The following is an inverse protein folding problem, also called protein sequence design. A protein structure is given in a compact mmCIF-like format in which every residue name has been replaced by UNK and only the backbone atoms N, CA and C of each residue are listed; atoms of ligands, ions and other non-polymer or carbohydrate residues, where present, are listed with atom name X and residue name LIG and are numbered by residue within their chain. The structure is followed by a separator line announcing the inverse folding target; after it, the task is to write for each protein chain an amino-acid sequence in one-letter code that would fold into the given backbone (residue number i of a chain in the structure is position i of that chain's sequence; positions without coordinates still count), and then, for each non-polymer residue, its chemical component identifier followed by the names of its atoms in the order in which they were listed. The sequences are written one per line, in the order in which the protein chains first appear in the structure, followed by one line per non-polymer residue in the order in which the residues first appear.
data_IF_637842805142
#
_entry.id   IF_637842805142
#
_cell.length_a   1.000
_cell.length_b   1.000
_cell.length_c   1.000
_cell.angle_alpha   90.00
_cell.angle_beta   90.00
_cell.angle_gamma   90.00
#
_symmetry.space_group_name_H-M   'P 1'
#
loop_
_entity.id
_entity.type
_entity.pdbx_description
1 polymer ?
#
# COMPACT_ATOMS: atom_id res chain seq x y z
N UNK A 1 7.58 25.86 19.54
CA UNK A 1 7.77 25.64 18.18
C UNK A 1 7.86 27.11 16.96
N UNK A 2 9.43 26.78 16.39
CA UNK A 2 9.25 28.30 16.47
C UNK A 2 9.12 29.15 14.77
N UNK A 3 8.01 28.49 14.37
CA UNK A 3 6.96 28.81 12.90
C UNK A 3 5.76 29.53 13.33
N UNK A 4 5.51 30.05 14.50
CA UNK A 4 4.59 31.14 14.29
C UNK A 4 4.46 32.54 13.68
N UNK A 5 4.76 32.58 12.64
CA UNK A 5 4.66 34.04 11.86
C UNK A 5 3.67 33.90 10.92
N UNK A 6 3.04 33.29 10.09
CA UNK A 6 2.11 33.30 9.66
C UNK A 6 1.34 32.93 9.31
N UNK A 7 -0.06 33.23 9.51
CA UNK A 7 -1.51 32.54 9.31
C UNK A 7 -2.61 32.12 10.58
N UNK A 8 -3.28 33.25 10.93
CA UNK A 8 -4.30 33.18 12.23
C UNK A 8 -4.50 31.04 12.13
N UNK A 9 -4.46 30.96 13.48
CA UNK A 9 -5.27 29.84 13.93
C UNK A 9 -5.05 28.28 13.66
N UNK A 10 -4.02 28.38 13.55
CA UNK A 10 -3.19 26.67 13.60
C UNK A 10 -2.94 26.59 15.03
N UNK A 11 -3.57 25.61 15.93
CA UNK A 11 -3.17 25.21 16.86
C UNK A 11 -2.11 24.25 16.83
N UNK A 12 -0.96 24.60 17.79
CA UNK A 12 -0.07 23.35 18.03
C UNK A 12 -0.61 22.41 18.31
N UNK A 13 -0.69 21.46 17.85
CA UNK A 13 -1.21 19.86 18.23
C UNK A 13 0.14 19.22 19.07
N UNK A 14 1.16 19.97 19.39
CA UNK A 14 2.54 19.39 20.70
C UNK A 14 2.16 19.93 21.81
N UNK A 15 1.43 20.99 21.96
CA UNK A 15 1.82 21.89 23.38
C UNK A 15 0.12 22.48 23.64
N UNK A 16 -0.47 21.09 24.46
CA UNK A 16 -1.98 21.91 25.06
C UNK A 16 -1.76 22.96 25.91
N UNK A 17 -2.68 24.27 26.16
CA UNK A 17 -2.86 25.01 27.22
C UNK A 17 -3.09 23.78 28.37
N UNK A 18 -2.39 24.21 29.23
CA UNK A 18 -2.27 23.63 30.72
C UNK A 18 -3.91 23.80 31.31
N UNK A 19 -4.56 24.87 31.41
CA UNK A 19 -5.68 25.24 32.19
C UNK A 19 -6.74 25.51 31.22
N UNK A 20 -7.79 24.76 31.01
CA UNK A 20 -9.33 25.02 30.93
C UNK A 20 -10.08 24.00 30.85
N UNK A 21 -10.23 22.59 31.08
CA UNK A 21 -10.99 21.35 30.01
C UNK A 21 -11.46 20.38 31.58
N UNK A 22 -11.45 21.31 32.40
CA UNK A 22 -11.89 20.58 33.91
C UNK A 22 -13.94 20.59 33.94
N UNK A 23 -14.24 19.42 33.15
CA UNK A 23 -15.62 19.24 33.57
C UNK A 23 -17.20 19.68 32.68
N UNK A 24 -17.29 18.01 31.87
CA UNK A 24 -17.77 18.25 31.30
C UNK A 24 -17.66 18.30 29.52
N UNK A 25 -16.48 17.75 29.03
CA UNK A 25 -16.06 17.75 27.88
C UNK A 25 -16.48 16.45 27.16
N UNK A 26 -16.96 16.20 26.40
CA UNK A 26 -16.89 14.91 25.06
C UNK A 26 -15.22 14.81 24.83
N UNK A 27 -14.65 13.53 25.32
CA UNK A 27 -13.25 13.29 25.26
C UNK A 27 -12.86 13.97 23.74
N UNK A 28 -11.95 15.13 23.87
CA UNK A 28 -11.06 15.30 22.79
C UNK A 28 -10.68 14.86 21.57
N UNK A 29 -10.50 14.76 20.72
CA UNK A 29 -9.75 14.32 19.39
C UNK A 29 -8.83 13.70 19.53
N UNK A 30 -7.95 14.10 20.62
CA UNK A 30 -6.54 13.96 21.24
C UNK A 30 -6.69 12.31 21.72
N UNK A 31 -7.95 12.28 22.81
CA UNK A 31 -8.32 11.73 23.89
C UNK A 31 -8.66 10.06 22.52
N UNK A 32 -9.47 11.09 21.71
CA UNK A 32 -10.08 9.84 21.23
C UNK A 32 -9.35 9.28 20.18
N UNK A 33 -7.82 9.50 19.62
CA UNK A 33 -7.40 9.19 18.76
C UNK A 33 -5.91 8.69 19.03
N UNK A 34 -5.45 9.42 20.17
CA UNK A 34 -4.04 9.15 20.66
C UNK A 34 -4.03 8.48 21.72
N UNK A 35 -2.89 7.50 21.80
CA UNK A 35 -2.33 7.19 23.12
C UNK A 35 -1.33 7.63 23.75
N UNK A 36 -0.83 8.84 24.80
CA UNK A 36 0.04 9.56 25.28
C UNK A 36 0.04 10.69 23.68
N UNK A 37 1.61 10.89 23.46
CA UNK A 37 1.52 11.69 22.65
C UNK A 37 1.74 11.26 20.99
N UNK A 38 1.25 10.17 21.02
CA UNK A 38 1.10 9.08 19.25
C UNK A 38 -0.25 8.70 18.76
N UNK A 39 -0.02 9.14 17.96
CA UNK A 39 -1.41 9.03 16.97
C UNK A 39 -1.65 7.48 17.09
N UNK A 40 -2.94 6.57 17.94
CA UNK A 40 -3.00 5.15 18.19
C UNK A 40 -3.96 5.10 16.44
N UNK A 41 -3.29 3.38 16.10
CA UNK A 41 -3.63 3.30 14.99
C UNK A 41 -4.72 2.14 15.65
N UNK A 42 -5.35 1.59 17.07
CA UNK A 42 -6.22 1.10 17.05
C UNK A 42 -7.80 1.81 17.79
N UNK A 43 -7.34 3.01 18.32
CA UNK A 43 -8.39 4.09 18.27
C UNK A 43 -8.63 4.93 17.14
N UNK A 44 -7.77 4.83 16.03
CA UNK A 44 -8.17 5.76 15.23
C UNK A 44 -9.15 4.68 13.91
N UNK A 45 -8.74 3.03 14.45
CA UNK A 45 -9.77 2.06 13.96
C UNK A 45 -11.01 2.18 14.59
N UNK A 46 -10.78 1.89 15.44
CA UNK A 46 -11.83 1.89 16.36
C UNK A 46 -13.38 3.52 16.27
N UNK A 47 -12.38 4.36 15.99
CA UNK A 47 -13.07 5.68 15.90
C UNK A 47 -13.75 5.56 14.63
N UNK A 48 -13.05 5.65 13.43
CA UNK A 48 -13.44 4.50 11.77
C UNK A 48 -14.83 4.18 12.59
N UNK A 49 -14.85 2.87 12.38
CA UNK A 49 -15.93 1.57 13.15
C UNK A 49 -17.02 2.46 13.25
N UNK A 50 -16.76 3.23 14.51
CA UNK A 50 -17.79 3.78 15.12
C UNK A 50 -18.76 4.96 14.32
N UNK A 51 -17.85 5.66 13.54
CA UNK A 51 -18.39 6.86 12.61
C UNK A 51 -18.98 5.89 11.19
N UNK A 52 -18.48 4.58 11.01
CA UNK A 52 -19.24 4.41 9.76
C UNK A 52 -20.89 3.93 10.09
N UNK A 53 -20.70 3.30 11.32
CA UNK A 53 -21.55 2.86 12.17
C UNK A 53 -22.86 3.41 11.92
N UNK A 54 -22.88 5.17 12.28
CA UNK A 54 -23.85 5.97 12.56
C UNK A 54 -23.53 6.46 11.23
N UNK A 55 -22.99 6.86 10.37
CA UNK A 55 -22.94 7.62 9.07
C UNK A 55 -23.65 6.84 8.22
N UNK A 56 -23.45 5.17 8.30
CA UNK A 56 -24.64 4.27 7.49
C UNK A 56 -25.86 4.36 7.15
N UNK A 57 -26.68 4.40 8.57
CA UNK A 57 -27.89 4.94 8.48
C UNK A 57 -28.27 6.48 7.63
N UNK A 58 -27.29 7.27 7.58
CA UNK A 58 -27.71 8.83 6.83
C UNK A 58 -27.42 8.79 5.02
N UNK A 59 -26.54 7.71 5.01
CA UNK A 59 -26.81 7.24 3.53
C UNK A 59 -27.54 6.49 2.89
N UNK A 60 -28.29 6.94 1.92
CA UNK A 60 -29.29 6.60 0.40
C UNK A 60 -28.96 5.30 0.37
N UNK A 61 -27.83 4.74 0.14
CA UNK A 61 -27.47 3.62 -0.28
C UNK A 61 -27.77 1.97 0.97
N UNK A 62 -28.10 3.00 2.34
CA UNK A 62 -28.51 2.11 3.40
C UNK A 62 -29.51 1.24 3.33
N UNK A 63 -31.15 1.63 2.51
CA UNK A 63 -32.37 0.89 1.98
C UNK A 63 -31.91 -0.21 0.99
N UNK A 64 -30.65 -0.05 0.62
CA UNK A 64 -30.97 -1.48 -0.74
C UNK A 64 -29.25 -2.06 -0.17
N UNK A 65 -28.65 -1.85 0.11
CA UNK A 65 -27.55 -2.67 1.13
C UNK A 65 -27.54 -3.02 2.17
N UNK A 66 -27.15 -4.27 2.53
CA UNK A 66 -26.72 -4.35 4.43
C UNK A 66 -25.38 -3.71 4.66
N UNK A 67 -24.91 -3.43 5.38
CA UNK A 67 -23.75 -2.98 5.97
C UNK A 67 -23.24 -4.27 7.22
N UNK A 68 -22.37 -4.61 6.91
CA UNK A 68 -21.99 -5.77 8.40
C UNK A 68 -20.35 -5.24 8.74
N UNK A 69 -20.11 -4.11 9.66
CA UNK A 69 -18.91 -3.69 9.92
C UNK A 69 -17.89 -4.97 11.01
N UNK A 70 -17.03 -4.97 10.69
CA UNK A 70 -16.00 -5.94 11.32
C UNK A 70 -14.78 -5.30 12.03
N UNK A 71 -14.83 -5.09 13.35
CA UNK A 71 -13.70 -4.44 13.63
C UNK A 71 -12.66 -5.21 13.60
N UNK A 72 -11.15 -4.87 12.99
CA UNK A 72 -9.94 -5.34 13.59
C UNK A 72 -8.92 -4.46 13.93
N UNK A 73 -8.01 -4.88 14.81
CA UNK A 73 -7.51 -4.02 15.62
C UNK A 73 -6.42 -2.69 15.09
N UNK A 74 -6.26 -2.99 13.51
CA UNK A 74 -5.28 -2.20 13.26
C UNK A 74 -6.37 -1.88 11.35
N UNK A 75 -7.44 -2.78 10.88
CA UNK A 75 -7.96 -2.20 9.77
C UNK A 75 -9.36 -2.53 10.14
N UNK A 76 -10.47 -1.81 8.97
CA UNK A 76 -11.99 -1.73 9.31
C UNK A 76 -12.23 -2.50 7.91
N UNK A 77 -13.02 -3.75 8.12
CA UNK A 77 -13.53 -4.47 7.01
C UNK A 77 -15.47 -4.10 6.82
N UNK A 78 -15.64 -3.90 5.95
CA UNK A 78 -17.04 -3.70 5.48
C UNK A 78 -17.60 -4.26 4.69
N UNK A 79 -18.48 -5.42 5.11
CA UNK A 79 -19.14 -6.19 4.31
C UNK A 79 -20.44 -5.34 3.92
N UNK A 80 -20.74 -5.40 2.58
CA UNK A 80 -21.68 -4.82 2.26
C UNK A 80 -22.35 -5.77 0.84
N UNK A 81 -23.72 -6.04 1.59
CA UNK A 81 -24.78 -7.20 0.47
C UNK A 81 -25.77 -6.49 0.32
N UNK A 82 -26.01 -6.90 -0.67
CA UNK A 82 -27.52 -6.92 -1.50
C UNK A 82 -27.92 -8.03 -2.34
N UNK A 83 -28.92 -8.31 -1.73
CA UNK A 83 -30.01 -9.71 -2.53
C UNK A 83 -28.59 -11.10 -2.96
N UNK A 84 -28.06 -11.32 -4.05
CA UNK A 84 -27.02 -12.39 -4.44
C UNK A 84 -25.30 -11.75 -4.28
N UNK A 85 -25.64 -10.66 -4.96
CA UNK A 85 -24.16 -9.60 -4.82
C UNK A 85 -23.85 -9.48 -3.27
N UNK A 86 -22.50 -9.55 -3.05
CA UNK A 86 -21.63 -8.80 -2.22
C UNK A 86 -20.03 -8.78 -2.05
N UNK A 87 -19.84 -7.66 -1.73
CA UNK A 87 -18.33 -7.70 -1.85
C UNK A 87 -17.95 -6.87 -0.48
N UNK A 88 -16.52 -7.48 -0.39
CA UNK A 88 -15.90 -6.74 0.93
C UNK A 88 -15.28 -5.87 0.68
N UNK A 89 -14.77 -4.76 1.87
CA UNK A 89 -13.89 -3.64 1.28
C UNK A 89 -13.20 -3.49 2.90
N UNK A 90 -11.85 -3.55 2.43
CA UNK A 90 -11.01 -3.40 3.39
C UNK A 90 -10.34 -1.82 3.87
N UNK A 91 -10.52 -1.28 4.88
CA UNK A 91 -9.92 0.61 4.91
C UNK A 91 -8.89 0.13 5.99
N UNK A 92 -7.77 0.72 5.15
CA UNK A 92 -6.47 0.42 5.63
C UNK A 92 -6.18 1.97 5.81
N UNK A 93 -5.69 2.74 7.26
CA UNK A 93 -5.93 4.32 7.25
C UNK A 93 -3.94 4.47 6.99
N UNK A 94 -3.73 5.37 6.77
CA UNK A 94 -2.52 6.16 6.40
C UNK A 94 -2.53 7.73 6.82
N UNK A 95 -1.48 7.88 7.12
CA UNK A 95 -0.80 9.52 7.48
C UNK A 95 -0.08 9.60 6.78
N UNK A 96 0.35 11.00 5.92
CA UNK A 96 0.77 11.75 4.79
C UNK A 96 1.76 12.11 5.60
N UNK A 97 3.02 11.73 5.01
CA UNK A 97 4.59 12.09 5.54
C UNK A 97 4.69 13.44 4.65
N UNK A 98 4.75 14.27 5.44
CA UNK A 98 5.39 15.77 5.30
C UNK A 98 4.18 16.05 3.54
N UNK A 99 4.56 16.73 2.88
CA UNK A 99 4.30 16.97 1.51
C UNK A 99 4.71 15.75 0.09
N UNK A 100 5.62 15.00 0.67
CA UNK A 100 5.72 13.52 -0.64
C UNK A 100 4.19 12.62 -0.57
N UNK A 101 4.50 11.68 -1.57
CA UNK A 101 3.55 10.56 -2.06
C UNK A 101 4.10 9.46 -1.02
N UNK A 102 4.75 9.36 0.07
CA UNK A 102 5.00 8.16 1.27
C UNK A 102 3.97 8.86 2.31
N UNK A 103 4.07 7.48 2.81
CA UNK A 103 2.70 7.23 4.02
C UNK A 103 2.84 6.43 4.79
N UNK A 104 3.01 6.42 6.37
CA UNK A 104 2.75 5.93 7.32
C UNK A 104 1.33 4.94 7.27
N UNK A 105 1.55 3.59 7.23
CA UNK A 105 -0.08 2.96 7.26
C UNK A 105 -0.65 2.17 8.67
N UNK A 106 -1.19 1.96 8.70
CA UNK A 106 -2.31 0.86 9.63
C UNK A 106 -1.65 -0.64 9.64
N UNK A 107 -1.47 -0.65 8.22
CA UNK A 107 -1.30 -2.33 8.04
C UNK A 107 -0.03 -2.97 8.66
N UNK A 108 0.02 -4.04 9.78
CA UNK A 108 1.12 -4.80 9.97
C UNK A 108 0.97 -6.55 9.49
N UNK A 109 2.17 -6.84 9.03
CA UNK A 109 3.04 -7.95 8.93
C UNK A 109 2.89 -8.90 10.11
N UNK A 110 3.31 -8.17 11.11
CA UNK A 110 3.54 -8.88 12.36
C UNK A 110 3.21 -8.51 13.56
N UNK A 111 2.78 -9.94 13.97
CA UNK A 111 2.12 -9.65 16.05
C UNK A 111 2.66 -9.23 16.64
N UNK A 112 2.27 -8.23 17.16
CA UNK A 112 2.92 -7.72 18.65
C UNK A 112 3.57 -6.43 18.23
N UNK A 113 3.12 -5.60 17.36
CA UNK A 113 3.67 -4.17 17.18
C UNK A 113 2.51 -3.46 18.06
N UNK A 114 3.31 -2.85 18.43
CA UNK A 114 2.62 -1.59 19.50
C UNK A 114 1.40 -0.31 18.70
N UNK A 115 0.23 -0.84 19.34
CA UNK A 115 -0.85 -0.09 18.76
C UNK A 115 -0.70 1.57 18.08
N UNK A 116 0.58 2.16 18.43
CA UNK A 116 1.20 3.50 18.10
C UNK A 116 2.16 3.49 17.34
N UNK A 117 3.01 2.39 16.77
CA UNK A 117 3.81 2.78 15.60
C UNK A 117 2.58 2.52 14.32
N UNK A 118 3.17 2.90 13.41
CA UNK A 118 2.83 2.86 12.35
C UNK A 118 3.70 2.80 11.21
N UNK A 119 3.61 1.61 10.09
CA UNK A 119 4.52 0.92 9.46
C UNK A 119 4.22 2.40 7.83
N UNK A 120 5.86 2.41 7.51
CA UNK A 120 5.90 2.81 6.15
C UNK A 120 5.01 2.61 5.22
N UNK A 121 4.44 3.45 3.98
CA UNK A 121 3.89 1.96 2.80
C UNK A 121 4.05 3.03 2.10
N UNK A 122 4.57 2.22 0.55
CA UNK A 122 4.88 2.99 -0.45
C UNK A 122 3.25 3.16 -1.38
N UNK A 123 2.56 2.56 -0.84
CA UNK A 123 1.20 2.06 -1.98
C UNK A 123 0.51 3.38 -2.75
N UNK A 124 0.67 4.51 -2.38
CA UNK A 124 0.31 5.87 -2.58
C UNK A 124 1.35 5.93 -3.83
N UNK A 125 2.58 6.14 -3.82
CA UNK A 125 3.53 6.30 -4.97
C UNK A 125 3.62 5.59 -5.77
N UNK A 126 3.30 3.58 -5.66
CA UNK A 126 2.90 2.82 -6.37
C UNK A 126 1.76 2.98 -7.44
N UNK A 127 0.54 3.22 -6.72
CA UNK A 127 -0.73 3.81 -7.41
C UNK A 127 -0.93 5.42 -8.32
N UNK A 128 0.55 5.75 -8.19
CA UNK A 128 0.76 6.72 -8.68
C UNK A 128 1.64 6.46 -9.99
N UNK A 129 2.32 5.78 -9.26
CA UNK A 129 3.00 5.20 -10.98
C UNK A 129 2.60 4.26 -12.09
N UNK A 130 1.48 3.76 -11.48
CA UNK A 130 0.61 2.75 -12.37
C UNK A 130 -0.37 3.68 -13.23
N UNK A 131 -0.79 4.78 -12.47
CA UNK A 131 -1.05 5.71 -13.16
C UNK A 131 -0.57 6.66 -14.27
N UNK A 132 0.29 7.29 -13.98
CA UNK A 132 1.29 7.87 -15.01
C UNK A 132 1.64 7.12 -16.11
N UNK A 133 1.63 5.68 -15.64
CA UNK A 133 1.64 4.50 -17.28
C UNK A 133 0.52 5.05 -17.78
N UNK A 134 -0.30 4.48 -17.44
CA UNK A 134 -1.97 4.13 -17.92
C UNK A 134 -1.91 5.55 -18.82
N UNK A 135 -1.55 7.04 -18.30
CA UNK A 135 -1.76 8.04 -18.85
C UNK A 135 -1.06 8.18 -20.52
N UNK A 136 -0.03 7.27 -20.06
CA UNK A 136 0.85 7.09 -22.03
C UNK A 136 0.78 5.98 -22.52
N UNK A 137 0.32 5.46 -21.93
CA UNK A 137 0.36 3.55 -22.40
C UNK A 137 -0.74 4.10 -23.51
N UNK A 138 -0.51 2.97 -24.78
CA UNK A 138 -1.79 2.99 -25.90
C UNK A 138 -2.96 2.34 -25.12
N UNK A 139 -4.11 3.06 -25.96
CA UNK A 139 -5.00 2.52 -25.55
C UNK A 139 -5.33 0.90 -25.31
N UNK A 140 -4.74 0.56 -26.53
CA UNK A 140 -4.88 -1.28 -26.56
C UNK A 140 -3.84 -1.81 -25.12
N UNK A 141 -3.20 -1.28 -24.63
CA UNK A 141 -2.06 -1.70 -23.75
C UNK A 141 -2.67 -2.88 -22.32
N UNK A 142 -1.90 -4.14 -22.28
CA UNK A 142 -2.26 -5.06 -21.64
C UNK A 142 -1.24 -4.86 -19.94
N UNK A 143 -0.60 -4.51 -19.86
CA UNK A 143 0.46 -4.12 -18.92
C UNK A 143 -0.13 -4.46 -17.23
N UNK A 144 -1.73 -4.09 -17.27
CA UNK A 144 -2.46 -4.53 -15.63
C UNK A 144 -2.67 -5.78 -16.02
N UNK A 145 -3.20 -6.20 -17.42
CA UNK A 145 -3.17 -7.86 -17.64
C UNK A 145 -2.74 -8.96 -17.30
N UNK A 146 -1.18 -8.54 -17.85
CA UNK A 146 -0.18 -8.95 -17.09
C UNK A 146 0.00 -9.29 -15.53
N UNK A 147 -0.20 -9.16 -14.73
CA UNK A 147 -0.23 -8.55 -13.05
C UNK A 147 -1.53 -9.57 -12.78
N UNK A 148 -2.51 -8.92 -13.71
CA UNK A 148 -3.96 -10.16 -13.18
C UNK A 148 -3.43 -10.87 -13.75
N UNK A 149 -3.51 -11.83 -14.58
CA UNK A 149 -2.83 -12.86 -14.78
C UNK A 149 -2.27 -13.77 -13.73
N UNK A 150 -0.99 -13.11 -13.70
CA UNK A 150 0.49 -13.80 -12.82
C UNK A 150 -0.27 -14.19 -11.14
N UNK A 151 -0.97 -12.84 -10.95
CA UNK A 151 -1.55 -13.06 -9.44
C UNK A 151 -2.48 -13.84 -9.34
N UNK A 152 -3.29 -14.43 -10.46
CA UNK A 152 -4.36 -15.75 -10.38
C UNK A 152 -3.16 -16.65 -10.71
N UNK A 153 -2.29 -17.01 -11.19
CA UNK A 153 -1.61 -17.87 -11.82
C UNK A 153 -1.12 -18.31 -10.45
N UNK A 154 -0.54 -17.47 -9.31
CA UNK A 154 0.10 -18.01 -7.98
C UNK A 154 -1.02 -18.96 -6.95
N UNK A 155 -0.42 -20.10 -7.35
CA UNK A 155 -1.17 -21.83 -6.92
C UNK A 155 0.07 -22.03 -5.47
N UNK A 156 -0.20 -20.97 -4.50
CA UNK A 156 0.60 -22.28 -3.48
C UNK A 156 2.07 -21.18 -3.22
N UNK A 157 2.30 -20.57 -2.76
CA UNK A 157 4.06 -20.57 -1.74
C UNK A 157 4.99 -19.92 -1.84
N UNK A 158 5.53 -19.57 -2.98
CA UNK A 158 6.37 -18.73 -3.12
C UNK A 158 7.12 -17.51 -3.54
N UNK A 159 5.91 -16.87 -4.52
CA UNK A 159 6.29 -15.34 -4.36
C UNK A 159 4.81 -14.31 -3.88
N UNK A 160 4.83 -13.13 -3.51
CA UNK A 160 4.54 -12.19 -3.02
C UNK A 160 3.39 -11.79 -4.08
N UNK A 161 2.62 -10.93 -4.32
CA UNK A 161 1.76 -10.39 -5.34
C UNK A 161 2.21 -9.14 -5.52
N UNK A 162 3.28 -8.56 -4.29
CA UNK A 162 3.99 -7.37 -4.07
C UNK A 162 5.24 -8.11 -5.60
N UNK A 163 5.87 -8.69 -4.70
CA UNK A 163 7.15 -9.34 -5.43
C UNK A 163 6.81 -9.03 -7.17
N UNK A 164 5.81 -9.97 -7.73
CA UNK A 164 5.36 -9.43 -9.20
C UNK A 164 5.27 -7.94 -9.83
N UNK A 165 4.03 -7.30 -8.87
CA UNK A 165 3.90 -5.87 -8.86
C UNK A 165 5.12 -5.23 -9.06
N UNK A 166 6.07 -5.83 -8.24
CA UNK A 166 7.90 -4.74 -8.14
C UNK A 166 8.33 -4.91 -9.38
N UNK A 167 8.68 -6.23 -10.07
CA UNK A 167 8.94 -6.46 -11.72
C UNK A 167 8.59 -5.93 -12.55
N UNK A 168 6.96 -6.05 -12.68
CA UNK A 168 6.45 -5.17 -13.68
C UNK A 168 6.90 -3.68 -13.60
N UNK A 169 6.37 -3.24 -12.23
CA UNK A 169 6.93 -1.36 -12.42
C UNK A 169 8.73 -1.52 -12.89
N UNK A 170 9.55 -2.06 -12.48
CA UNK A 170 10.88 -2.09 -13.01
C UNK A 170 11.14 -2.99 -14.88
N UNK A 171 10.14 -3.35 -15.12
CA UNK A 171 9.95 -3.32 -16.18
C UNK A 171 8.79 -2.36 -17.12
N UNK A 172 8.00 -1.83 -16.55
CA UNK A 172 7.37 -0.81 -16.90
C UNK A 172 8.18 0.14 -17.50
N UNK A 173 9.43 0.92 -16.48
CA UNK A 173 10.70 1.97 -16.34
C UNK A 173 11.44 1.09 -17.50
N UNK A 174 11.87 -0.01 -18.18
CA UNK A 174 12.15 -0.07 -19.20
C UNK A 174 12.03 -0.22 -20.31
N UNK A 175 10.72 -0.83 -20.46
CA UNK A 175 10.60 -1.28 -21.74
C UNK A 175 9.45 -0.36 -22.59
N UNK A 176 9.94 -0.02 -23.57
CA UNK A 176 9.13 1.15 -24.64
C UNK A 176 7.45 1.16 -23.96
N UNK A 177 6.64 1.71 -23.82
CA UNK A 177 5.27 1.67 -23.56
C UNK A 177 4.33 1.37 -24.55
N UNK A 178 4.67 1.71 -25.72
CA UNK A 178 4.45 1.06 -27.25
C UNK A 178 4.49 -0.63 -27.12
N UNK A 179 5.38 -1.18 -26.80
CA UNK A 179 5.19 -2.45 -26.58
C UNK A 179 4.42 -3.43 -25.42
N UNK A 180 3.47 -2.76 -25.01
CA UNK A 180 2.83 -3.84 -24.01
C UNK A 180 1.17 -3.51 -24.46
N UNK A 181 1.43 -3.61 -26.15
CA UNK A 181 -0.16 -3.77 -26.65
C UNK A 181 -0.46 -5.14 -26.12
N UNK A 182 -2.02 -5.20 -26.63
CA UNK A 182 -2.22 -6.88 -26.87
C UNK A 182 -1.30 -7.58 -27.14
N UNK A 183 -1.20 -7.33 -28.56
CA UNK A 183 -0.25 -8.43 -29.33
C UNK A 183 1.18 -8.76 -29.00
N UNK A 184 1.68 -8.02 -27.94
CA UNK A 184 2.92 -7.93 -27.13
C UNK A 184 2.76 -8.95 -25.52
N UNK A 185 1.21 -9.58 -25.45
CA UNK A 185 1.24 -9.80 -24.48
C UNK A 185 1.75 -10.70 -23.93
N UNK A 186 1.76 -12.06 -24.75
CA UNK A 186 2.76 -13.29 -24.16
C UNK A 186 4.32 -13.10 -24.47
N UNK A 187 4.59 -12.08 -24.98
CA UNK A 187 5.85 -11.42 -24.51
C UNK A 187 6.70 -10.85 -23.39
N UNK A 188 5.42 -10.17 -22.99
CA UNK A 188 5.43 -9.22 -22.11
C UNK A 188 5.89 -10.38 -20.53
N UNK A 189 4.33 -11.36 -20.79
CA UNK A 189 4.61 -12.40 -19.91
C UNK A 189 5.76 -13.37 -19.83
N UNK A 190 6.63 -13.35 -20.27
CA UNK A 190 7.73 -14.30 -20.58
C UNK A 190 8.96 -13.32 -20.46
N UNK A 191 9.15 -11.76 -20.71
CA UNK A 191 9.97 -11.39 -19.89
C UNK A 191 9.82 -10.58 -18.47
N UNK A 192 8.46 -11.15 -17.75
CA UNK A 192 8.29 -10.83 -16.47
C UNK A 192 8.97 -12.06 -15.77
N UNK A 193 8.89 -13.09 -16.31
CA UNK A 193 8.85 -14.51 -15.71
C UNK A 193 10.80 -14.57 -15.55
N UNK A 194 11.03 -13.71 -16.59
CA UNK A 194 12.72 -14.08 -17.13
C UNK A 194 13.26 -13.04 -16.46
N UNK A 195 12.79 -12.18 -16.36
CA UNK A 195 13.26 -10.95 -14.93
C UNK A 195 13.14 -11.33 -13.27
N UNK A 196 12.00 -12.07 -13.38
CA UNK A 196 12.04 -12.34 -11.84
C UNK A 196 12.75 -14.26 -11.70
N UNK A 197 13.43 -14.84 -13.04
CA UNK A 197 14.44 -15.85 -12.86
C UNK A 197 15.94 -15.51 -12.49
N UNK A 198 16.04 -14.41 -13.13
CA UNK A 198 17.33 -13.91 -13.15
C UNK A 198 17.68 -13.29 -11.52
N UNK A 199 16.09 -12.08 -11.26
CA UNK A 199 16.23 -11.73 -9.98
C UNK A 199 16.85 -12.74 -8.89
N UNK A 200 16.24 -13.96 -9.04
CA UNK A 200 16.22 -15.01 -8.35
C UNK A 200 17.43 -15.70 -8.28
N UNK A 201 18.39 -15.77 -9.55
CA UNK A 201 19.53 -16.35 -9.68
C UNK A 201 20.57 -15.28 -8.76
N UNK A 202 20.39 -13.77 -8.87
CA UNK A 202 20.93 -12.80 -8.24
C UNK A 202 20.85 -12.98 -6.74
N UNK A 203 19.77 -13.43 -6.28
CA UNK A 203 18.96 -13.11 -5.25
C UNK A 203 18.97 -12.08 -4.67
N UNK A 204 18.40 -11.11 -5.35
CA UNK A 204 18.47 -9.25 -5.62
C UNK A 204 17.17 -8.79 -6.53
N UNK A 205 16.22 -8.48 -5.54
CA UNK A 205 15.36 -7.80 -6.52
C UNK A 205 14.87 -6.24 -5.56
N UNK A 206 15.13 -5.46 -6.26
CA UNK A 206 15.48 -4.37 -5.94
C UNK A 206 13.88 -3.32 -5.43
N UNK A 207 13.60 -2.91 -4.32
CA UNK A 207 12.48 -2.15 -4.25
C UNK A 207 12.21 -1.11 -5.46
N UNK A 208 11.22 -0.89 -5.81
CA UNK A 208 10.67 -0.38 -7.09
C UNK A 208 11.10 1.63 -6.36
N UNK A 209 10.22 1.78 -5.58
CA UNK A 209 10.32 3.30 -4.95
C UNK A 209 11.22 4.20 -4.62
N UNK A 210 11.99 3.02 -3.84
CA UNK A 210 13.06 3.17 -3.04
C UNK A 210 14.18 3.56 -3.96
N UNK A 211 15.05 4.88 -3.89
CA UNK A 211 16.26 4.69 -4.69
C UNK A 211 16.41 4.40 -6.27
N UNK A 212 15.21 4.70 -6.88
CA UNK A 212 14.97 4.70 -8.47
C UNK A 212 14.98 5.87 -9.05
N UNK A 213 15.97 5.88 -10.06
CA UNK A 213 16.58 7.05 -10.88
C UNK A 213 15.28 6.98 -11.86
N UNK A 214 14.71 6.26 -11.86
CA UNK A 214 13.22 6.08 -13.33
C UNK A 214 11.75 5.80 -12.73
N UNK A 215 11.78 6.66 -11.33
CA UNK A 215 10.65 7.14 -11.10
C UNK A 215 9.97 8.44 -11.67
N UNK A 216 9.06 8.57 -12.15
CA UNK A 216 8.65 10.02 -12.84
C UNK A 216 8.50 11.06 -11.97
N UNK A 217 8.67 12.30 -12.05
CA UNK A 217 8.94 13.40 -11.58
C UNK A 217 7.75 13.50 -10.39
N UNK A 218 6.52 13.48 -11.21
CA UNK A 218 5.09 13.95 -10.52
C UNK A 218 5.22 12.71 -9.16
N UNK A 219 5.89 11.99 -9.03
CA UNK A 219 5.87 11.14 -7.24
C UNK A 219 6.86 11.93 -6.88
N UNK A 220 6.23 12.45 -5.45
CA UNK A 220 7.26 13.22 -4.50
C UNK A 220 7.73 12.34 -3.44
N UNK A 221 9.47 12.24 -3.21
CA UNK A 221 9.99 11.70 -2.68
C UNK A 221 10.57 12.19 -1.69
N UNK A 222 10.07 11.85 -0.31
CA UNK A 222 11.64 12.53 0.55
C UNK A 222 12.69 12.40 0.28
N UNK A 223 13.56 13.26 0.30
CA UNK A 223 14.82 13.36 0.14
C UNK A 223 15.56 12.27 0.51
N UNK A 224 15.63 11.76 1.27
CA UNK A 224 17.14 10.31 1.04
C UNK A 224 15.95 9.60 1.07
N UNK A 225 14.94 9.40 0.66
CA UNK A 225 14.31 7.99 -0.05
C UNK A 225 14.92 8.42 -1.49
N UNK A 226 14.47 9.08 -1.94
CA UNK A 226 15.31 9.48 -3.33
C UNK A 226 16.52 9.07 -4.09
N UNK A 227 17.36 9.09 -2.80
CA UNK A 227 19.22 8.78 -3.11
C UNK A 227 19.19 7.71 -2.11
N UNK A 228 18.29 6.56 -1.69
CA UNK A 228 18.43 5.86 -0.85
C UNK A 228 19.33 4.31 -1.81
N UNK A 229 20.10 3.46 -1.25
CA UNK A 229 20.24 2.18 -2.09
C UNK A 229 18.96 1.81 -1.73
N UNK A 230 18.09 0.83 -3.23
CA UNK A 230 17.09 0.27 -3.00
C UNK A 230 17.11 -0.89 -2.21
N UNK A 231 15.99 -1.31 -0.58
CA UNK A 231 16.01 -2.57 -0.23
C UNK A 231 15.92 -3.68 -1.05
N UNK A 232 16.51 -4.98 -0.90
CA UNK A 232 16.47 -6.07 -1.46
C UNK A 232 15.38 -6.80 -1.10
N UNK A 233 14.00 -7.00 -2.03
CA UNK A 233 12.96 -7.64 -1.63
C UNK A 233 13.14 -9.28 -1.33
N UNK A 234 14.56 -9.58 -1.57
CA UNK A 234 15.18 -11.05 -1.64
C UNK A 234 15.29 -11.41 -0.75
N UNK A 235 16.02 -10.14 0.35
CA UNK A 235 16.73 -10.63 1.66
C UNK A 235 16.94 -11.63 1.97
N UNK A 236 15.16 -12.19 2.56
CA UNK A 236 15.20 -13.43 3.06
C UNK A 236 15.58 -14.59 2.29
N UNK A 237 15.70 -14.31 0.99
CA UNK A 237 16.06 -15.64 0.05
C UNK A 237 17.38 -15.53 -0.13
N UNK A 238 18.09 -14.75 -0.04
CA UNK A 238 19.78 -14.49 0.11
C UNK A 238 19.81 -15.02 1.71
N UNK A 239 19.18 -15.26 2.48
CA UNK A 239 19.53 -15.73 3.97
C UNK A 239 19.23 -16.91 3.64
N UNK A 240 18.28 -17.62 3.49
CA UNK A 240 17.19 -18.71 3.65
C UNK A 240 17.50 -19.89 2.12
N UNK A 241 18.39 -20.76 2.18
CA UNK A 241 18.89 -21.46 0.97
C UNK A 241 17.52 -22.73 0.55
N UNK A 242 16.90 -22.92 1.88
CA UNK A 242 15.70 -23.91 1.33
C UNK A 242 14.53 -23.30 0.30
N UNK A 243 14.13 -21.85 0.85
CA UNK A 243 13.52 -21.44 0.65
C UNK A 243 13.72 -20.14 -0.66
N UNK A 244 15.11 -20.32 -1.01
CA UNK A 244 15.33 -20.22 -2.44
C UNK A 244 15.20 -21.39 -3.33
N UNK A 245 15.58 -21.87 -3.19
CA UNK A 245 15.31 -23.28 -3.77
C UNK A 245 14.39 -23.42 -4.01
N UNK A 246 12.92 -23.50 -3.33
CA UNK A 246 11.39 -23.51 -3.56
C UNK A 246 11.32 -22.23 -4.35
N UNK A 247 11.34 -21.44 -4.73
CA UNK A 247 10.81 -20.22 -5.10
C UNK A 247 11.87 -20.66 -6.18
N UNK A 248 13.07 -20.66 -6.65
CA UNK A 248 13.25 -21.12 -8.01
C UNK A 248 12.52 -22.27 -8.46
N UNK A 249 11.96 -23.72 -7.85
CA UNK A 249 11.90 -24.23 -8.40
C UNK A 249 10.04 -23.80 -8.79
N UNK A 250 9.41 -23.10 -8.23
CA UNK A 250 8.27 -22.52 -8.38
C UNK A 250 8.07 -21.76 -9.95
N UNK A 251 9.14 -20.57 -9.70
CA UNK A 251 9.37 -20.36 -10.56
C UNK A 251 9.50 -20.57 -12.23
N UNK A 252 10.56 -21.96 -12.45
CA UNK A 252 10.36 -22.80 -13.76
C UNK A 252 9.18 -23.63 -13.58
N UNK A 253 7.88 -23.76 -12.88
CA UNK A 253 6.85 -24.55 -12.83
C UNK A 253 5.82 -23.37 -13.65
N UNK A 254 6.32 -22.18 -13.41
CA UNK A 254 5.52 -20.64 -14.05
C UNK A 254 5.90 -20.48 -15.35
N UNK A 255 7.18 -20.65 -15.68
CA UNK A 255 7.88 -20.70 -17.23
C UNK A 255 7.32 -22.20 -18.03
N UNK A 256 7.10 -23.04 -17.36
CA UNK A 256 6.85 -24.28 -17.90
C UNK A 256 5.17 -24.99 -18.19
N UNK A 257 4.26 -23.95 -17.99
CA UNK A 257 3.04 -23.97 -18.73
C UNK A 257 2.93 -23.02 -19.54
#
# INVERSE_FOLDING_TARGET
CTREQLGENTLCFLHPPEDELRRKQNPSLLDTLCTGSYLDVEKTAHWFYRFMALAWFLLPQSCHWRLMLQHYSRSCKLLLSKDKESFTVETIFGVRQGDSDIFVGSQSTEIGIPSTTWLETYAVAEAKFFRHVSRQAPPDSWHCQCLQLLTRLQTGGGFSSYTLKTVVMHLLSTVPLTQWRRKDFWQRLVDILKYLQCSLETKRLDHFIIGSERLPTEIGLPSDLGVAEPPNLFHHLASNPDAHVTARHECLHLINQ
#
